data_IF_362940521370
#
_entry.id   IF_362940521370
#
_cell.length_a   1.000
_cell.length_b   1.000
_cell.length_c   1.000
_cell.angle_alpha   90.00
_cell.angle_beta   90.00
_cell.angle_gamma   90.00
#
_symmetry.space_group_name_H-M   'P 1'
#
loop_
_entity.id
_entity.type
_entity.pdbx_description
1 polymer ?
#
# COMPACT_ATOMS: atom_id res chain seq x y z
N UNK A 1 14.85 -6.87 0.65
CA UNK A 1 14.77 -7.82 -0.28
C UNK A 1 12.94 -7.45 -1.22
N UNK A 2 11.66 -7.33 -0.58
CA UNK A 2 10.68 -7.10 -1.07
C UNK A 2 10.49 -5.98 -1.58
N UNK A 3 10.97 -5.10 -0.98
CA UNK A 3 10.94 -3.24 -1.44
C UNK A 3 11.56 -3.29 -3.04
N UNK A 4 13.24 -4.03 -3.18
CA UNK A 4 13.84 -4.15 -4.29
C UNK A 4 13.20 -4.80 -5.78
N UNK A 5 12.67 -5.63 -5.16
CA UNK A 5 11.41 -6.65 -5.97
C UNK A 5 11.03 -5.84 -6.75
N UNK A 6 9.75 -5.10 -5.88
CA UNK A 6 8.87 -4.15 -6.29
C UNK A 6 9.38 -3.14 -7.24
N UNK A 7 10.75 -2.44 -6.70
CA UNK A 7 10.89 -0.73 -7.39
C UNK A 7 11.76 -1.59 -9.17
N UNK A 8 11.75 -2.99 -8.59
CA UNK A 8 12.42 -3.60 -10.08
C UNK A 8 11.39 -4.37 -11.05
N UNK A 9 9.94 -3.26 -10.65
CA UNK A 9 8.81 -3.94 -11.45
C UNK A 9 8.30 -5.58 -10.93
N UNK A 10 8.18 -6.34 -9.77
CA UNK A 10 8.43 -7.20 -9.80
C UNK A 10 7.04 -7.01 -8.39
N UNK A 11 5.68 -8.21 -8.52
CA UNK A 11 5.00 -7.87 -7.03
C UNK A 11 5.71 -8.38 -6.15
N UNK A 12 5.07 -8.08 -4.89
CA UNK A 12 5.68 -8.36 -3.28
C UNK A 12 4.51 -8.63 -2.58
N UNK A 13 4.55 -9.60 -1.63
CA UNK A 13 3.28 -9.72 -0.77
C UNK A 13 3.99 -10.22 0.57
N UNK A 14 3.08 -9.88 1.45
CA UNK A 14 3.97 -9.68 3.12
C UNK A 14 2.72 -10.38 3.58
N UNK A 15 3.11 -11.05 4.57
CA UNK A 15 1.73 -12.09 5.00
C UNK A 15 2.33 -11.83 7.11
N UNK A 16 1.47 -11.86 7.84
CA UNK A 16 1.81 -11.66 9.08
C UNK A 16 0.49 -12.42 9.54
N UNK A 17 0.96 -13.67 10.37
CA UNK A 17 0.13 -14.76 10.77
C UNK A 17 0.91 -15.08 11.84
N UNK A 18 -1.13 -15.69 12.83
CA UNK A 18 -0.81 -16.15 13.97
C UNK A 18 -1.80 -16.05 15.11
N UNK A 19 -1.76 -16.62 16.38
CA UNK A 19 -2.96 -17.19 17.16
C UNK A 19 -3.33 -15.17 17.44
N UNK A 20 -4.67 -15.34 18.28
CA UNK A 20 -5.05 -13.92 18.54
C UNK A 20 -4.03 -13.67 19.72
N UNK A 21 -3.95 -11.80 19.73
CA UNK A 21 -3.74 -11.41 20.67
C UNK A 21 -2.05 -11.65 20.74
N UNK A 22 -1.08 -11.84 19.50
CA UNK A 22 0.35 -12.27 19.49
C UNK A 22 1.08 -10.98 19.05
N UNK A 23 0.44 -10.20 19.11
CA UNK A 23 1.12 -9.12 18.57
C UNK A 23 0.53 -8.54 17.18
N UNK A 24 0.36 -9.08 16.38
CA UNK A 24 -0.03 -9.19 14.92
C UNK A 24 -0.04 -7.15 14.69
N UNK A 25 -1.05 -6.69 14.73
CA UNK A 25 -1.32 -5.42 15.10
C UNK A 25 0.07 -4.53 14.96
N UNK A 26 0.72 -4.70 16.45
CA UNK A 26 1.77 -3.66 16.84
C UNK A 26 3.28 -4.45 15.74
N UNK A 27 2.80 -5.67 15.55
CA UNK A 27 4.42 -5.51 14.38
C UNK A 27 4.22 -5.06 12.88
N UNK A 28 2.44 -5.34 12.45
CA UNK A 28 2.00 -4.71 11.13
C UNK A 28 2.74 -2.85 11.04
N UNK A 29 1.54 -2.50 12.38
CA UNK A 29 1.52 -0.95 12.32
C UNK A 29 2.56 -0.36 12.94
N UNK A 30 2.52 -0.98 14.36
CA UNK A 30 2.88 -0.30 15.19
C UNK A 30 2.36 0.54 16.39
N UNK A 31 2.85 1.55 17.08
CA UNK A 31 2.26 1.89 18.63
C UNK A 31 2.90 3.56 18.19
N UNK A 32 1.76 4.37 17.93
CA UNK A 32 2.25 6.22 18.49
C UNK A 32 2.68 6.49 19.35
N UNK A 33 3.13 6.28 20.45
CA UNK A 33 4.83 6.29 21.23
C UNK A 33 5.50 5.54 21.11
N UNK A 34 5.89 4.70 20.13
CA UNK A 34 6.61 3.68 20.10
C UNK A 34 7.64 3.11 18.45
N UNK A 35 7.57 2.17 17.86
CA UNK A 35 8.49 1.70 17.33
C UNK A 35 7.40 1.76 15.93
N UNK A 36 7.73 2.10 14.85
CA UNK A 36 6.99 2.01 13.73
C UNK A 36 6.80 0.43 13.15
N UNK A 37 5.87 -0.05 12.83
CA UNK A 37 5.25 -0.80 12.16
C UNK A 37 5.89 -1.62 11.09
N UNK A 38 5.93 -2.28 10.33
CA UNK A 38 6.24 -3.14 9.07
C UNK A 38 5.88 -2.13 8.64
N UNK A 39 4.31 -2.03 7.61
CA UNK A 39 3.56 -1.54 7.10
C UNK A 39 3.99 0.64 6.75
N UNK A 40 4.28 1.18 8.32
CA UNK A 40 4.78 2.78 7.74
C UNK A 40 6.26 2.69 7.15
N UNK A 41 6.58 1.58 8.12
CA UNK A 41 8.00 1.43 7.30
C UNK A 41 8.52 1.36 6.35
N UNK A 42 7.63 0.27 5.24
CA UNK A 42 8.22 -0.02 4.26
C UNK A 42 7.15 1.13 3.22
N UNK A 43 6.06 1.74 3.80
CA UNK A 43 5.71 3.04 3.00
C UNK A 43 6.91 3.95 3.41
N UNK A 44 7.29 4.26 3.93
CA UNK A 44 8.92 5.65 3.88
C UNK A 44 9.78 5.09 3.04
N UNK A 45 10.47 3.22 3.13
CA UNK A 45 11.85 3.58 2.44
C UNK A 45 11.08 2.90 0.85
N UNK A 46 10.07 2.32 0.65
CA UNK A 46 9.41 2.52 -0.67
C UNK A 46 9.79 4.10 -1.62
N UNK A 47 9.06 5.28 -0.58
CA UNK A 47 9.76 6.26 -1.68
C UNK A 47 10.43 6.85 -1.68
N UNK A 48 11.29 6.49 -0.23
CA UNK A 48 12.95 6.55 -0.41
C UNK A 48 13.69 6.24 -1.61
N UNK A 49 13.43 4.99 -1.88
CA UNK A 49 13.94 4.10 -2.68
C UNK A 49 13.47 4.77 -4.36
N UNK A 50 12.34 5.13 -4.57
CA UNK A 50 11.26 5.35 -5.66
C UNK A 50 12.43 6.51 -5.83
N UNK A 51 12.57 7.88 -5.18
CA UNK A 51 13.14 9.01 -5.44
C UNK A 51 14.76 8.74 -5.79
N UNK A 52 15.62 7.32 -5.04
CA UNK A 52 16.56 7.18 -5.75
C UNK A 52 16.71 6.56 -6.71
N UNK A 53 15.89 5.75 -7.43
CA UNK A 53 16.00 5.52 -8.82
C UNK A 53 15.41 6.81 -10.08
N UNK A 54 14.17 7.29 -9.36
CA UNK A 54 13.91 8.41 -10.09
C UNK A 54 15.46 9.33 -10.53
N UNK A 55 15.91 9.44 -9.62
CA UNK A 55 17.29 10.38 -9.77
C UNK A 55 18.69 9.29 -10.57
N UNK A 56 18.33 7.91 -10.44
CA UNK A 56 19.07 7.26 -11.51
C UNK A 56 18.70 7.01 -13.09
N UNK A 57 17.55 6.64 -12.90
CA UNK A 57 17.33 5.88 -14.38
C UNK A 57 16.33 7.36 -14.89
N UNK A 58 15.79 8.20 -13.92
CA UNK A 58 14.85 8.97 -14.73
C UNK A 58 13.33 8.94 -14.83
N UNK A 59 13.05 7.57 -14.72
CA UNK A 59 11.93 7.01 -14.67
C UNK A 59 10.76 7.75 -14.44
N UNK A 60 9.78 7.76 -14.37
CA UNK A 60 8.61 8.11 -13.65
C UNK A 60 7.91 7.13 -12.96
N UNK A 61 7.48 7.42 -11.46
CA UNK A 61 6.18 6.79 -10.28
C UNK A 61 4.84 7.33 -10.37
N UNK A 62 4.08 6.53 -10.69
CA UNK A 62 2.98 7.16 -9.56
C UNK A 62 2.78 5.75 -8.59
N UNK A 63 2.22 6.10 -7.48
CA UNK A 63 1.97 4.95 -6.08
C UNK A 63 0.28 5.61 -6.06
N UNK A 64 -0.30 4.47 -6.07
CA UNK A 64 -1.28 4.48 -5.61
C UNK A 64 -1.90 3.35 -4.49
N UNK A 65 -2.85 3.25 -3.35
CA UNK A 65 -3.01 2.75 -2.55
C UNK A 65 -4.68 2.42 -2.11
N UNK A 66 -5.27 1.27 -1.87
CA UNK A 66 -6.03 0.34 -1.81
C UNK A 66 -5.75 0.03 -0.48
N UNK A 67 -6.98 -0.07 0.72
CA UNK A 67 -7.45 -0.71 2.05
C UNK A 67 -8.13 -1.56 2.12
N UNK A 68 -8.37 -2.56 2.30
CA UNK A 68 -9.69 -3.61 2.45
C UNK A 68 -9.71 -4.33 3.28
N UNK A 69 -10.34 -4.73 3.97
CA UNK A 69 -10.89 -5.25 5.01
C UNK A 69 -12.14 -6.67 4.80
N UNK A 70 -11.09 -7.79 5.24
CA UNK A 70 -11.65 -8.83 4.75
C UNK A 70 -12.57 -9.79 6.01
N UNK A 71 -13.99 -10.01 5.96
CA UNK A 71 -14.30 -10.54 6.96
C UNK A 71 -15.28 -11.77 6.64
N UNK A 72 -16.98 -11.59 7.26
CA UNK A 72 -17.82 -11.76 6.57
C UNK A 72 -18.34 -11.27 5.21
N UNK A 73 -17.96 -10.18 5.26
CA UNK A 73 -18.01 -9.43 3.66
C UNK A 73 -16.92 -8.53 3.78
N UNK A 74 -16.64 -8.37 2.41
CA UNK A 74 -15.18 -6.97 1.92
C UNK A 74 -15.85 -5.65 2.01
N UNK A 75 -14.72 -4.69 2.73
CA UNK A 75 -15.32 -3.44 3.06
C UNK A 75 -13.94 -2.58 2.73
N UNK A 76 -14.53 -1.38 1.97
CA UNK A 76 -13.22 -0.56 1.29
C UNK A 76 -13.21 0.31 2.83
N UNK A 77 -11.73 0.07 3.34
CA UNK A 77 -11.64 1.27 4.31
C UNK A 77 -11.41 2.48 4.00
N UNK A 78 -10.72 2.70 2.78
CA UNK A 78 -10.47 3.90 2.49
C UNK A 78 -11.75 4.80 1.23
N UNK A 79 -12.69 4.34 1.32
CA UNK A 79 -13.91 4.32 1.00
C UNK A 79 -14.04 6.18 1.09
N UNK A 80 -14.12 6.50 2.69
CA UNK A 80 -14.41 8.12 2.56
C UNK A 80 -13.20 9.00 2.53
N UNK A 81 -12.26 8.67 1.86
CA UNK A 81 -11.24 9.09 1.20
C UNK A 81 -10.90 9.19 -0.41
N UNK A 82 -12.13 8.15 -0.88
CA UNK A 82 -11.99 8.68 -1.75
C UNK A 82 -12.59 9.79 -2.89
N UNK A 83 -11.85 10.51 -3.56
CA UNK A 83 -12.56 11.65 -4.78
C UNK A 83 -13.05 11.20 -5.86
N UNK A 84 -14.10 11.66 -6.39
CA UNK A 84 -14.95 10.87 -7.64
C UNK A 84 -14.10 10.95 -8.90
N UNK A 85 -13.23 12.16 -8.77
CA UNK A 85 -12.19 12.92 -9.72
C UNK A 85 -10.92 11.87 -9.93
N UNK A 86 -10.62 11.15 -9.12
CA UNK A 86 -9.64 9.90 -8.95
C UNK A 86 -9.83 8.86 -10.04
N UNK A 87 -10.19 8.93 -10.50
CA UNK A 87 -10.45 7.32 -11.58
C UNK A 87 -9.24 6.86 -11.98
N UNK A 88 -9.16 5.57 -11.35
CA UNK A 88 -8.20 4.39 -11.59
C UNK A 88 -7.93 3.86 -13.06
N UNK A 89 -6.56 4.27 -13.68
CA UNK A 89 -6.06 3.59 -14.59
C UNK A 89 -6.61 1.71 -14.54
N UNK A 90 -7.09 0.95 -13.73
CA UNK A 90 -7.38 -0.27 -13.54
C UNK A 90 -8.70 -0.54 -14.20
N UNK A 91 -9.23 0.85 -14.57
CA UNK A 91 -11.11 0.82 -14.12
C UNK A 91 -11.27 0.40 -16.08
N UNK A 92 -10.21 0.33 -16.73
CA UNK A 92 -10.26 0.18 -17.92
C UNK A 92 -9.60 -1.44 -18.07
N UNK A 93 -9.41 -2.25 -17.38
CA UNK A 93 -8.57 -3.59 -17.33
C UNK A 93 -9.42 -4.09 -16.84
N UNK A 94 -10.98 -3.92 -15.81
CA UNK A 94 -11.62 -5.08 -15.54
C UNK A 94 -12.64 -5.38 -16.20
N UNK A 95 -12.87 -7.05 -16.20
CA UNK A 95 -14.40 -7.63 -16.32
C UNK A 95 -15.25 -7.93 -15.47
N UNK A 96 -14.79 -8.01 -14.35
CA UNK A 96 -16.13 -8.31 -13.16
C UNK A 96 -15.49 -8.44 -11.92
N UNK A 97 -14.69 -7.63 -10.77
CA UNK A 97 -14.11 -7.72 -9.51
C UNK A 97 -14.59 -6.14 -8.64
N UNK A 98 -15.39 -5.59 -8.11
CA UNK A 98 -15.86 -4.79 -6.93
C UNK A 98 -15.07 -3.55 -7.16
N UNK A 99 -15.44 -2.45 -7.15
CA UNK A 99 -15.12 -0.98 -7.11
C UNK A 99 -14.35 -0.62 -5.67
N UNK A 100 -13.37 -1.16 -5.64
CA UNK A 100 -12.57 -0.75 -4.39
C UNK A 100 -11.86 0.69 -4.71
N UNK A 101 -11.97 1.56 -4.06
CA UNK A 101 -10.97 3.11 -3.89
C UNK A 101 -9.73 2.56 -3.91
N UNK A 102 -9.39 3.27 -4.91
CA UNK A 102 -7.68 3.22 -5.33
C UNK A 102 -7.65 4.49 -5.32
N UNK A 103 -6.53 5.26 -4.39
CA UNK A 103 -5.98 6.32 -3.85
C UNK A 103 -4.40 6.79 -4.56
N UNK A 104 -4.39 7.78 -5.67
CA UNK A 104 -2.64 8.10 -5.65
C UNK A 104 -2.50 9.04 -4.73
N UNK A 105 -1.54 8.55 -4.12
CA UNK A 105 -0.36 8.97 -3.05
C UNK A 105 0.89 9.86 -3.86
N UNK A 106 1.44 11.23 -3.19
CA UNK A 106 2.29 11.84 -3.86
C UNK A 106 3.41 11.20 -3.17
N UNK A 107 3.33 11.05 -1.89
CA UNK A 107 4.42 10.93 -0.43
C UNK A 107 4.18 9.72 0.21
N UNK A 108 4.69 9.74 1.34
CA UNK A 108 4.84 8.78 2.40
C UNK A 108 3.85 9.07 3.58
N UNK A 109 3.63 10.12 3.64
CA UNK A 109 2.83 11.50 4.68
C UNK A 109 1.25 11.04 3.91
#
# INVERSE_FOLDING_TARGET
DLLHAVINGSDGCLLCFGHAKLGKSQTMVGSPDGPLGVIPSAISWLFRAINEQKLKTGSRFSVRVSAVEVSHNLKDLLLGHANDCEQSPGVYLREEVQNYSELRVPSAE
#
